data_IF_733231701963
#
_entry.id   IF_733231701963
#
_cell.length_a   1.000
_cell.length_b   1.000
_cell.length_c   1.000
_cell.angle_alpha   90.00
_cell.angle_beta   90.00
_cell.angle_gamma   90.00
#
_symmetry.space_group_name_H-M   'P 1'
#
loop_
_entity.id
_entity.type
_entity.pdbx_description
1 polymer ?
#
# COMPACT_ATOMS: atom_id res chain seq x y z
N UNK A 1 44.41 7.17 -28.89
CA UNK A 1 45.72 7.81 -28.39
C UNK A 1 46.53 8.96 -28.97
N UNK A 2 47.09 9.77 -27.70
CA UNK A 2 47.45 11.25 -28.01
C UNK A 2 46.40 12.11 -28.57
N UNK A 3 45.74 12.67 -27.10
CA UNK A 3 45.06 13.94 -27.08
C UNK A 3 45.86 15.49 -27.29
N UNK A 4 45.68 15.98 -28.96
CA UNK A 4 45.66 17.48 -28.80
C UNK A 4 45.27 18.15 -28.13
N UNK A 5 45.41 18.98 -27.08
CA UNK A 5 45.13 19.93 -25.96
C UNK A 5 45.91 21.41 -26.83
N UNK A 6 44.56 21.61 -27.70
CA UNK A 6 44.77 23.16 -27.77
C UNK A 6 44.23 23.56 -26.55
N UNK A 7 45.26 24.99 -26.27
CA UNK A 7 44.74 25.84 -25.10
C UNK A 7 43.05 26.70 -25.42
N UNK A 8 42.16 25.74 -25.13
CA UNK A 8 41.00 26.63 -24.94
C UNK A 8 40.66 27.02 -23.85
N UNK A 9 40.41 28.24 -23.48
CA UNK A 9 39.99 29.11 -22.31
C UNK A 9 39.27 27.99 -20.76
N UNK A 10 39.99 28.44 -19.86
CA UNK A 10 39.54 26.94 -19.13
C UNK A 10 38.10 27.81 -19.11
N UNK A 11 37.53 26.57 -19.07
CA UNK A 11 35.76 26.29 -18.87
C UNK A 11 35.30 26.52 -17.60
N UNK A 12 35.04 27.82 -17.32
CA UNK A 12 34.49 28.35 -16.21
C UNK A 12 32.86 27.72 -15.65
N UNK A 13 33.23 26.63 -15.00
CA UNK A 13 32.13 25.51 -14.76
C UNK A 13 31.35 27.22 -13.65
N UNK A 14 30.51 27.55 -14.19
CA UNK A 14 28.93 28.56 -13.20
C UNK A 14 28.40 27.44 -12.29
N UNK A 15 28.75 27.38 -11.13
CA UNK A 15 27.82 26.80 -9.75
C UNK A 15 26.44 27.95 -9.90
N UNK A 16 25.32 27.76 -10.61
CA UNK A 16 23.92 28.16 -10.38
C UNK A 16 24.07 28.38 -8.49
N UNK A 17 23.76 28.82 -7.83
CA UNK A 17 23.08 28.95 -6.68
C UNK A 17 24.24 28.37 -5.24
N UNK A 18 25.29 29.07 -5.92
CA UNK A 18 26.87 28.50 -4.88
C UNK A 18 26.39 29.16 -3.65
N UNK A 19 25.68 30.13 -3.27
CA UNK A 19 25.43 30.71 -1.71
C UNK A 19 24.93 29.73 -1.09
N UNK A 20 23.31 29.29 -2.14
CA UNK A 20 22.38 28.45 -1.24
C UNK A 20 23.33 26.87 -0.86
N UNK A 21 24.23 26.57 -1.63
CA UNK A 21 24.51 25.32 -1.41
C UNK A 21 25.54 25.72 -0.57
N UNK A 22 26.48 26.70 -0.43
CA UNK A 22 26.78 26.99 0.79
C UNK A 22 26.23 27.22 2.27
N UNK A 23 24.97 27.68 2.11
CA UNK A 23 24.20 27.77 3.33
C UNK A 23 23.55 26.39 3.46
N UNK A 24 23.20 25.75 2.59
CA UNK A 24 22.76 24.26 2.89
C UNK A 24 23.65 23.40 3.80
N UNK A 25 25.24 23.57 3.24
CA UNK A 25 26.60 23.05 4.06
C UNK A 25 26.99 23.01 4.89
N UNK A 26 26.67 24.93 5.58
CA UNK A 26 26.68 25.43 6.90
C UNK A 26 25.71 24.91 7.36
N UNK A 27 24.57 24.78 7.17
CA UNK A 27 23.28 24.33 8.10
C UNK A 27 23.97 23.03 8.43
N UNK A 28 24.11 22.12 7.53
CA UNK A 28 23.69 20.61 7.96
C UNK A 28 24.05 20.12 9.25
N UNK A 29 25.41 20.48 10.31
CA UNK A 29 25.12 20.32 11.52
C UNK A 29 24.02 20.16 12.26
N UNK A 30 23.33 21.77 11.94
CA UNK A 30 22.04 22.21 12.79
C UNK A 30 20.97 21.28 12.47
N UNK A 31 21.01 21.21 10.96
CA UNK A 31 19.52 19.98 10.61
C UNK A 31 19.74 18.78 10.82
N UNK A 32 20.92 18.68 11.07
CA UNK A 32 21.08 16.68 11.39
C UNK A 32 20.95 16.82 12.87
N UNK A 33 21.11 17.60 13.89
CA UNK A 33 21.01 17.88 15.05
C UNK A 33 19.50 18.11 15.57
N UNK A 34 18.15 18.68 14.83
CA UNK A 34 17.38 18.56 14.91
C UNK A 34 16.67 17.88 14.64
N UNK A 35 17.26 17.17 13.49
CA UNK A 35 16.50 15.72 12.41
C UNK A 35 16.35 14.54 13.71
N UNK A 36 17.62 14.39 14.55
CA UNK A 36 18.29 13.69 15.33
C UNK A 36 17.10 13.71 16.48
N UNK A 37 16.83 14.49 17.32
CA UNK A 37 16.13 15.46 17.82
C UNK A 37 14.85 14.95 17.60
N UNK A 38 14.43 15.34 16.60
CA UNK A 38 12.82 15.10 16.10
C UNK A 38 13.06 13.34 16.31
N UNK A 39 13.62 12.52 15.40
CA UNK A 39 13.57 11.09 15.61
C UNK A 39 13.43 10.37 16.94
N UNK A 40 14.38 10.69 18.16
CA UNK A 40 14.21 10.48 18.88
C UNK A 40 12.86 10.66 19.99
N UNK A 41 12.30 11.46 20.12
CA UNK A 41 11.69 12.32 20.31
C UNK A 41 10.16 11.36 19.63
N UNK A 42 10.19 11.04 18.47
CA UNK A 42 9.00 10.12 17.68
C UNK A 42 9.05 9.06 17.99
N UNK A 43 10.33 8.29 18.27
CA UNK A 43 10.19 7.01 18.82
C UNK A 43 10.00 7.39 20.05
N UNK A 44 10.13 8.02 21.26
CA UNK A 44 9.85 8.05 22.15
C UNK A 44 7.88 7.75 22.16
N UNK A 45 7.33 8.73 21.59
CA UNK A 45 5.93 8.81 21.67
C UNK A 45 5.73 7.72 20.92
N UNK A 46 5.68 6.97 19.96
CA UNK A 46 5.30 5.72 19.21
C UNK A 46 5.68 4.60 20.25
N UNK A 47 6.93 4.99 21.33
CA UNK A 47 6.89 3.85 22.38
C UNK A 47 5.66 3.59 23.43
N UNK A 48 5.27 4.69 23.95
CA UNK A 48 4.66 5.25 24.96
C UNK A 48 3.00 4.61 23.92
N UNK A 49 2.91 5.15 22.96
CA UNK A 49 1.35 4.77 22.42
C UNK A 49 1.42 3.28 22.18
N UNK A 50 2.24 2.37 21.45
CA UNK A 50 2.01 1.33 21.36
C UNK A 50 2.08 0.27 22.90
N UNK A 51 2.62 1.18 23.71
CA UNK A 51 2.32 0.26 25.07
C UNK A 51 0.95 0.79 25.70
N UNK A 52 0.20 1.74 25.19
CA UNK A 52 -0.79 2.17 25.92
C UNK A 52 -1.79 1.23 24.74
N UNK A 53 -2.08 1.22 23.47
CA UNK A 53 -2.59 1.10 22.79
C UNK A 53 -2.92 -0.49 22.22
N UNK A 54 -1.76 -1.12 22.56
CA UNK A 54 -1.58 -2.48 22.36
C UNK A 54 -1.97 -2.80 20.56
N UNK A 55 -2.09 -2.43 19.62
CA UNK A 55 -2.79 -1.75 18.21
C UNK A 55 -1.68 -2.08 17.59
N UNK A 56 -0.30 -1.81 17.84
CA UNK A 56 0.86 -1.42 16.72
C UNK A 56 1.76 -2.73 16.74
N UNK A 57 1.77 -3.07 15.65
CA UNK A 57 2.99 -4.26 15.03
C UNK A 57 4.44 -3.12 14.51
N UNK A 58 5.47 -3.00 15.40
CA UNK A 58 6.67 -3.20 14.77
C UNK A 58 7.69 -4.16 13.99
N UNK A 59 7.92 -3.76 12.87
CA UNK A 59 8.65 -4.96 12.31
C UNK A 59 10.03 -4.51 11.92
N UNK A 60 10.72 -5.61 11.40
CA UNK A 60 11.73 -5.27 11.56
C UNK A 60 12.33 -4.97 10.20
N UNK A 61 11.76 -3.79 9.00
CA UNK A 61 12.33 -3.43 7.94
C UNK A 61 12.68 -1.85 8.30
N UNK A 62 13.18 -1.05 7.16
CA UNK A 62 13.20 0.21 6.97
C UNK A 62 12.15 0.69 6.17
N UNK A 63 11.10 1.04 6.82
CA UNK A 63 10.00 1.88 5.91
C UNK A 63 9.97 2.74 4.60
N UNK A 64 10.51 2.35 3.93
CA UNK A 64 10.68 3.04 2.71
C UNK A 64 9.85 2.35 1.72
N UNK A 65 9.34 2.70 0.57
CA UNK A 65 8.21 2.69 -0.15
C UNK A 65 8.94 1.35 -0.98
N UNK A 66 9.80 0.90 -1.39
CA UNK A 66 10.34 -0.52 -1.85
C UNK A 66 10.58 -1.56 -1.23
N UNK A 67 9.99 -1.25 0.80
CA UNK A 67 10.29 -2.75 1.64
C UNK A 67 9.05 -2.59 1.82
N UNK A 68 7.96 -1.65 1.40
CA UNK A 68 6.56 -2.05 1.90
C UNK A 68 6.35 -3.79 1.77
N UNK A 69 6.35 -4.40 0.53
CA UNK A 69 6.43 -5.90 0.22
C UNK A 69 6.80 -6.33 1.93
N UNK A 70 8.12 -6.10 2.12
CA UNK A 70 8.67 -7.07 3.37
C UNK A 70 7.07 -6.39 4.65
N UNK A 71 6.94 -5.53 4.61
CA UNK A 71 6.12 -4.91 5.63
C UNK A 71 4.88 -5.57 5.65
N UNK A 72 4.75 -5.80 4.57
CA UNK A 72 3.47 -6.69 3.91
C UNK A 72 3.30 -8.45 4.71
N UNK A 73 4.85 -8.74 4.45
CA UNK A 73 5.07 -10.30 4.72
C UNK A 73 4.98 -10.27 6.24
N UNK A 74 5.78 -9.57 6.79
CA UNK A 74 6.11 -9.60 8.06
C UNK A 74 4.33 -9.66 8.99
N UNK A 75 3.88 -8.54 8.31
CA UNK A 75 2.63 -8.43 8.74
C UNK A 75 1.56 -10.29 9.04
N UNK A 76 1.80 -10.52 7.41
CA UNK A 76 0.97 -11.93 7.01
C UNK A 76 1.53 -12.77 8.35
N UNK A 77 2.97 -12.76 8.15
CA UNK A 77 3.75 -13.92 8.83
C UNK A 77 3.24 -13.48 10.79
N UNK A 78 2.92 -12.24 11.14
CA UNK A 78 2.52 -12.31 12.55
C UNK A 78 0.90 -12.94 12.47
N UNK A 79 -0.13 -12.73 11.47
CA UNK A 79 -1.58 -12.66 11.59
C UNK A 79 -1.53 -14.38 11.56
N UNK A 80 -0.90 -15.18 10.37
CA UNK A 80 -0.48 -16.32 10.14
C UNK A 80 -0.40 -17.05 11.37
N UNK A 81 0.26 -16.76 12.44
CA UNK A 81 0.69 -17.07 13.91
C UNK A 81 -0.34 -16.73 14.67
N UNK A 82 -1.24 -15.69 14.73
CA UNK A 82 -2.01 -15.75 16.03
C UNK A 82 -3.68 -15.74 15.38
N UNK A 83 -4.05 -16.67 15.90
CA UNK A 83 -5.55 -17.05 16.21
C UNK A 83 -6.50 -17.18 14.91
N UNK A 84 -7.58 -17.44 14.87
CA UNK A 84 -8.42 -17.82 13.74
C UNK A 84 -8.94 -16.33 13.14
N UNK A 85 -8.81 -16.19 11.81
CA UNK A 85 -9.48 -15.26 10.75
C UNK A 85 -9.76 -16.19 9.39
N UNK A 86 -10.50 -15.66 9.09
CA UNK A 86 -11.28 -15.83 7.68
C UNK A 86 -10.83 -14.52 6.86
N UNK A 87 -10.49 -13.81 6.60
CA UNK A 87 -10.46 -12.67 6.11
C UNK A 87 -9.39 -11.26 6.81
N UNK A 88 -8.42 -11.29 5.85
CA UNK A 88 -7.59 -10.06 6.39
C UNK A 88 -8.11 -8.42 4.80
N UNK A 89 -8.20 -7.73 6.04
CA UNK A 89 -8.34 -6.15 5.14
C UNK A 89 -7.36 -5.64 5.29
N UNK A 90 -6.53 -5.10 4.05
CA UNK A 90 -5.85 -4.28 3.84
C UNK A 90 -6.14 -3.31 3.64
N UNK A 91 -5.22 -1.60 4.43
CA UNK A 91 -5.50 -0.52 3.64
C UNK A 91 -4.27 0.74 4.13
N UNK A 92 -4.52 1.78 3.32
CA UNK A 92 -3.56 2.84 3.80
C UNK A 92 -4.04 3.87 5.12
N UNK A 93 -3.61 4.54 5.47
CA UNK A 93 -3.92 5.47 6.64
C UNK A 93 -4.68 6.82 6.01
N UNK A 94 -4.42 6.89 4.81
CA UNK A 94 -4.96 7.77 4.03
C UNK A 94 -6.14 7.53 3.61
N UNK A 95 -6.24 6.31 4.09
CA UNK A 95 -8.54 5.99 3.19
C UNK A 95 -9.28 5.67 4.67
N UNK A 96 -10.28 6.31 4.14
CA UNK A 96 -11.73 5.89 5.05
C UNK A 96 -12.50 4.66 4.23
N UNK A 97 -12.39 3.42 5.47
CA UNK A 97 -13.67 2.34 4.62
C UNK A 97 -14.81 1.85 5.75
N UNK A 98 -15.92 1.95 5.02
CA UNK A 98 -16.97 1.17 5.71
C UNK A 98 -16.92 -0.15 5.90
N UNK A 99 -16.76 -0.45 6.54
CA UNK A 99 -16.44 -1.66 7.72
C UNK A 99 -17.67 -2.57 7.40
N UNK A 100 -18.92 -1.61 7.07
CA UNK A 100 -20.15 -2.94 7.26
C UNK A 100 -20.77 -3.08 6.13
N UNK A 101 -20.19 -2.11 4.83
CA UNK A 101 -20.61 -2.70 3.68
C UNK A 101 -19.07 -3.40 3.32
N UNK A 102 -18.55 -3.49 3.79
CA UNK A 102 -17.16 -4.89 3.82
C UNK A 102 -17.59 -6.02 4.47
N UNK A 103 -17.92 -6.23 5.58
CA UNK A 103 -18.56 -7.13 6.32
C UNK A 103 -19.56 -8.19 5.73
N UNK A 104 -20.78 -6.90 5.11
CA UNK A 104 -21.64 -7.54 4.29
C UNK A 104 -21.57 -8.19 3.25
N UNK A 105 -20.68 -7.78 2.43
CA UNK A 105 -20.31 -8.08 0.93
C UNK A 105 -19.31 -9.33 1.42
N UNK A 106 -18.49 -9.52 2.38
CA UNK A 106 -17.66 -11.06 2.94
C UNK A 106 -18.96 -12.10 3.46
N UNK A 107 -20.02 -11.53 3.96
CA UNK A 107 -21.08 -12.39 4.31
C UNK A 107 -21.91 -12.49 3.29
N UNK A 108 -22.27 -12.16 3.00
CA UNK A 108 -22.66 -12.84 1.26
C UNK A 108 -22.05 -13.71 0.34
N UNK A 109 -20.73 -13.29 -0.16
CA UNK A 109 -19.72 -13.89 -0.38
C UNK A 109 -19.38 -15.42 -0.13
N UNK A 110 -19.56 -15.23 1.20
CA UNK A 110 -19.33 -17.01 2.59
C UNK A 110 -20.68 -17.49 2.14
N UNK A 111 -21.58 -17.16 1.99
CA UNK A 111 -22.78 -17.80 1.78
C UNK A 111 -23.02 -18.61 0.77
N UNK A 112 -22.93 -17.72 0.03
CA UNK A 112 -23.10 -18.05 -1.89
C UNK A 112 -22.00 -19.47 -2.53
N UNK A 113 -21.00 -19.48 -1.70
CA UNK A 113 -19.86 -20.60 -1.53
C UNK A 113 -20.01 -21.37 -0.71
N UNK A 114 -20.89 -21.23 0.12
CA UNK A 114 -20.92 -22.53 0.81
C UNK A 114 -22.17 -23.40 0.31
N UNK A 115 -23.11 -23.00 -0.29
CA UNK A 115 -24.03 -23.36 -0.67
C UNK A 115 -23.64 -23.81 -2.14
N UNK A 116 -22.45 -24.15 -2.26
CA UNK A 116 -21.69 -24.76 -4.31
C UNK A 116 -20.76 -25.68 -3.64
N UNK A 117 -19.85 -25.66 -2.71
CA UNK A 117 -18.93 -26.80 -2.60
C UNK A 117 -18.41 -26.96 -0.73
N UNK A 118 -18.85 -28.06 -0.37
CA UNK A 118 -17.78 -28.27 1.32
C UNK A 118 -16.53 -28.50 0.63
N UNK A 119 -16.01 -27.67 1.78
CA UNK A 119 -14.36 -27.19 1.85
C UNK A 119 -13.66 -26.74 1.16
N UNK A 120 -14.03 -25.62 0.17
CA UNK A 120 -13.54 -24.54 -0.71
C UNK A 120 -12.66 -23.45 0.32
N UNK A 121 -11.17 -23.83 -0.36
CA UNK A 121 -10.33 -22.50 0.06
C UNK A 121 -11.10 -21.67 -0.97
N UNK A 122 -10.86 -20.54 0.02
CA UNK A 122 -11.72 -19.81 -0.45
C UNK A 122 -10.91 -19.08 -1.88
N UNK A 123 -9.93 -18.80 -1.79
CA UNK A 123 -9.17 -18.53 -3.29
C UNK A 123 -9.54 -16.99 -3.88
N UNK A 124 -10.21 -16.34 -2.49
CA UNK A 124 -10.89 -15.02 -2.65
C UNK A 124 -9.80 -13.88 -2.37
N UNK A 125 -9.78 -12.86 -3.40
CA UNK A 125 -8.88 -11.71 -3.46
C UNK A 125 -9.22 -11.11 -4.14
N UNK A 126 -10.57 -9.73 -2.94
CA UNK A 126 -11.42 -9.00 -3.30
C UNK A 126 -11.04 -7.59 -3.15
N UNK A 127 -10.56 -6.56 -4.81
CA UNK A 127 -10.35 -5.16 -4.93
C UNK A 127 -10.86 -4.47 -5.71
N UNK A 128 -10.23 -3.56 -5.91
CA UNK A 128 -10.26 -2.90 -7.67
C UNK A 128 -8.86 -3.35 -8.34
N UNK A 129 -9.09 -3.69 -9.30
CA UNK A 129 -7.49 -4.69 -10.22
C UNK A 129 -7.29 -3.81 -11.23
N UNK A 130 -5.86 -2.89 -11.28
CA UNK A 130 -5.44 -3.02 -12.52
C UNK A 130 -4.77 -4.01 -13.12
N UNK A 131 -5.06 -3.79 -14.48
CA UNK A 131 -4.97 -4.96 -15.35
C UNK A 131 -4.13 -4.27 -16.97
N UNK A 132 -3.39 -5.13 -17.17
CA UNK A 132 -2.19 -4.55 -18.24
C UNK A 132 -1.79 -3.17 -17.95
N UNK A 133 -1.26 -2.94 -16.80
CA UNK A 133 -0.53 -1.91 -16.42
C UNK A 133 1.03 -2.06 -16.74
N UNK A 134 1.43 -0.75 -17.33
CA UNK A 134 2.75 -0.81 -17.61
C UNK A 134 3.36 -0.73 -16.36
N UNK A 135 4.69 -1.06 -16.80
CA UNK A 135 6.41 -1.82 -15.57
C UNK A 135 6.43 -0.33 -16.18
N UNK A 136 6.58 0.82 -15.08
CA UNK A 136 7.12 1.77 -15.02
C UNK A 136 9.02 1.98 -15.03
N UNK A 137 9.87 2.42 -16.07
CA UNK A 137 10.91 2.48 -16.25
C UNK A 137 12.30 3.55 -15.26
N UNK A 138 11.13 4.42 -15.35
CA UNK A 138 11.89 5.80 -14.05
C UNK A 138 10.66 6.30 -13.11
N UNK A 139 11.02 7.60 -12.43
CA UNK A 139 10.20 8.45 -11.34
C UNK A 139 9.91 7.12 -9.78
N UNK A 140 9.11 7.51 -9.10
CA UNK A 140 9.07 6.93 -8.18
C UNK A 140 8.85 5.17 -7.83
N UNK A 141 7.90 4.84 -9.50
CA UNK A 141 7.16 4.21 -9.51
C UNK A 141 8.12 2.85 -10.07
N UNK A 142 9.29 3.03 -11.09
CA UNK A 142 10.38 2.04 -11.52
C UNK A 142 10.21 1.09 -10.93
N UNK A 143 10.49 0.05 -11.67
CA UNK A 143 11.10 -1.27 -11.39
C UNK A 143 12.00 -1.75 -12.46
N UNK A 144 13.11 -2.27 -11.85
CA UNK A 144 14.22 -2.78 -12.42
C UNK A 144 14.25 -4.19 -12.79
N UNK A 145 13.79 -4.97 -11.98
CA UNK A 145 13.99 -6.28 -11.60
C UNK A 145 12.69 -7.09 -12.43
N UNK A 146 11.50 -6.12 -12.72
CA UNK A 146 10.55 -6.94 -13.58
C UNK A 146 10.80 -6.73 -14.90
N UNK A 147 10.71 -8.13 -15.69
CA UNK A 147 11.01 -8.10 -17.07
C UNK A 147 10.48 -7.74 -18.02
N UNK A 148 8.61 -8.17 -17.86
CA UNK A 148 7.60 -7.77 -18.45
C UNK A 148 7.83 -6.35 -18.73
N UNK A 149 6.52 -6.16 -20.04
CA UNK A 149 6.16 -4.81 -20.18
C UNK A 149 4.73 -4.16 -19.62
N UNK A 150 4.28 -5.13 -19.29
CA UNK A 150 3.31 -4.93 -18.07
C UNK A 150 2.76 -5.68 -16.87
N UNK A 151 2.38 -6.06 -16.18
CA UNK A 151 2.24 -6.57 -14.59
C UNK A 151 0.60 -7.57 -14.46
N UNK A 152 0.68 -8.70 -14.51
CA UNK A 152 -0.03 -9.21 -13.91
C UNK A 152 -1.34 -8.32 -13.41
N UNK A 153 -2.50 -8.55 -13.21
CA UNK A 153 -3.72 -8.04 -12.65
C UNK A 153 -2.93 -7.90 -10.75
N UNK A 154 -3.32 -6.37 -10.35
CA UNK A 154 -2.75 -6.38 -9.31
C UNK A 154 -3.77 -4.99 -8.62
N UNK A 155 -3.85 -5.30 -6.83
CA UNK A 155 -5.00 -4.04 -6.63
C UNK A 155 -4.66 -2.77 -6.57
N UNK A 156 -5.60 -1.70 -6.58
CA UNK A 156 -4.80 -0.31 -7.01
C UNK A 156 -4.65 0.35 -5.64
N UNK A 157 -4.20 -0.53 -4.62
CA UNK A 157 -2.91 -0.13 -3.48
C UNK A 157 -4.36 0.35 -2.78
N UNK A 158 -5.43 1.40 -2.59
CA UNK A 158 -6.14 1.78 -1.45
C UNK A 158 -7.12 0.89 -0.52
N UNK A 159 -6.82 -0.53 -0.85
CA UNK A 159 -7.47 -1.32 -0.29
C UNK A 159 -7.72 -2.80 -0.71
N UNK A 160 -7.99 -4.33 0.06
CA UNK A 160 -8.25 -4.87 -0.15
C UNK A 160 -8.25 -6.08 0.55
N UNK A 161 -9.43 -7.04 0.17
CA UNK A 161 -9.52 -8.03 0.76
C UNK A 161 -8.67 -9.48 0.68
N UNK A 162 -7.79 -10.21 1.57
CA UNK A 162 -7.62 -11.62 1.30
C UNK A 162 -7.89 -12.54 2.15
N UNK A 163 -8.53 -13.89 1.50
CA UNK A 163 -8.75 -15.26 1.59
C UNK A 163 -7.54 -15.42 2.58
N UNK A 164 -7.70 -16.43 3.88
CA UNK A 164 -6.60 -17.04 5.33
C UNK A 164 -5.97 -17.79 3.74
N UNK A 165 -6.79 -18.62 2.80
CA UNK A 165 -5.42 -19.55 2.18
C UNK A 165 -4.47 -19.17 1.47
N UNK A 166 -5.03 -17.64 0.75
CA UNK A 166 -4.12 -16.70 0.30
C UNK A 166 -2.65 -16.14 1.25
N UNK A 167 -3.53 -15.77 1.98
CA UNK A 167 -2.47 -15.33 2.74
C UNK A 167 -1.54 -16.50 3.60
N UNK A 168 -1.59 -17.91 3.70
CA UNK A 168 -1.05 -19.05 3.91
C UNK A 168 -0.12 -19.38 3.15
N UNK A 169 -0.05 -19.13 1.54
CA UNK A 169 0.52 -19.71 0.77
C UNK A 169 1.34 -18.44 0.33
N UNK A 170 1.50 -17.57 0.74
CA UNK A 170 2.42 -16.49 0.49
C UNK A 170 2.73 -16.55 1.83
N UNK A 171 2.73 -16.70 3.04
CA UNK A 171 3.49 -16.80 4.00
C UNK A 171 4.47 -17.88 4.35
N UNK A 172 3.72 -19.51 3.95
CA UNK A 172 4.77 -20.42 3.53
C UNK A 172 5.70 -20.45 2.26
N UNK A 173 5.78 -19.43 1.07
CA UNK A 173 6.45 -19.02 0.03
C UNK A 173 7.11 -17.79 0.29
N UNK A 174 6.95 -17.34 1.41
CA UNK A 174 7.75 -15.99 1.39
C UNK A 174 9.45 -15.58 1.34
N UNK A 175 10.32 -17.22 1.53
CA UNK A 175 11.52 -17.11 1.12
C UNK A 175 11.68 -17.00 -0.25
N UNK A 176 10.71 -17.12 -1.26
CA UNK A 176 10.80 -17.56 -2.80
C UNK A 176 9.69 -16.65 -3.18
N UNK A 177 9.92 -15.68 -2.82
CA UNK A 177 8.99 -13.97 -3.59
C UNK A 177 9.89 -12.74 -3.20
N UNK A 178 9.99 -12.48 -4.83
CA UNK A 178 10.81 -11.55 -5.09
C UNK A 178 10.05 -10.22 -4.33
N UNK A 179 10.65 -9.38 -4.04
CA UNK A 179 9.83 -7.67 -3.64
C UNK A 179 9.88 -6.60 -4.68
N UNK A 180 8.98 -6.63 -5.30
CA UNK A 180 8.80 -5.34 -6.44
C UNK A 180 8.47 -3.93 -5.83
N UNK A 181 8.94 -3.37 -6.72
CA UNK A 181 8.36 -1.82 -6.39
C UNK A 181 6.96 -1.67 -5.86
N UNK A 182 6.28 -1.73 -4.89
CA UNK A 182 4.95 -1.32 -4.15
C UNK A 182 4.47 -3.02 -3.40
N UNK A 183 4.12 -2.86 -2.64
CA UNK A 183 3.38 -4.26 -2.08
C UNK A 183 2.19 -4.67 -2.92
N UNK A 184 1.35 -3.77 -3.56
CA UNK A 184 0.56 -4.30 -4.19
C UNK A 184 0.77 -4.79 -5.77
N UNK A 185 1.99 -4.57 -6.52
CA UNK A 185 2.18 -5.09 -7.36
C UNK A 185 3.07 -6.35 -7.20
N UNK A 186 3.55 -6.24 -6.19
CA UNK A 186 4.42 -7.16 -5.71
C UNK A 186 2.89 -8.74 -5.50
N UNK A 187 2.44 -8.25 -4.42
CA UNK A 187 1.30 -9.46 -4.30
C UNK A 187 0.62 -9.89 -5.60
N UNK A 188 0.29 -8.89 -6.54
CA UNK A 188 -0.71 -9.47 -8.35
C UNK A 188 0.44 -10.33 -8.65
N UNK A 189 2.00 -9.94 -8.38
CA UNK A 189 2.84 -11.04 -9.32
C UNK A 189 3.19 -12.49 -8.41
N UNK A 190 3.24 -12.28 -7.09
CA UNK A 190 3.18 -13.84 -6.41
C UNK A 190 1.56 -14.51 -6.29
N UNK A 191 0.85 -13.87 -6.35
CA UNK A 191 -0.96 -14.76 -7.01
C UNK A 191 -0.89 -14.78 -8.23
N UNK A 192 -0.11 -14.53 -9.10
CA UNK A 192 -1.09 -14.43 -10.89
C UNK A 192 -1.06 -15.92 -11.28
N UNK A 193 -0.32 -16.93 -10.68
CA UNK A 193 -0.25 -18.23 -11.26
C UNK A 193 -1.37 -19.03 -9.86
N UNK A 194 -1.85 -18.47 -9.58
CA UNK A 194 -3.03 -19.01 -8.26
C UNK A 194 -4.36 -18.70 -9.06
N UNK A 195 -4.58 -17.50 -9.64
CA UNK A 195 -5.41 -17.31 -10.57
C UNK A 195 -6.79 -16.86 -9.15
N UNK A 196 -6.67 -16.03 -8.38
CA UNK A 196 -7.62 -16.07 -7.13
C UNK A 196 -8.84 -15.58 -8.03
N UNK A 197 -10.04 -15.81 -7.40
CA UNK A 197 -11.51 -15.24 -7.68
C UNK A 197 -11.69 -13.97 -7.08
N UNK A 198 -11.46 -12.90 -7.79
CA UNK A 198 -11.43 -11.43 -7.80
C UNK A 198 -12.64 -10.40 -8.12
N UNK A 199 -13.45 -11.36 -8.81
CA UNK A 199 -14.60 -10.72 -8.53
C UNK A 199 -15.68 -12.04 -8.49
N UNK A 200 -16.51 -11.70 -7.54
CA UNK A 200 -17.96 -12.23 -7.76
C UNK A 200 -18.94 -11.64 -7.43
N UNK A 201 -19.92 -12.47 -8.73
CA UNK A 201 -21.10 -12.28 -8.94
C UNK A 201 -21.60 -12.01 -7.40
N UNK A 202 -22.52 -11.05 -7.26
CA UNK A 202 -23.39 -10.64 -6.11
C UNK A 202 -23.06 -8.60 -5.79
N UNK A 203 -24.03 -8.58 -4.61
CA UNK A 203 -24.24 -7.15 -4.22
C UNK A 203 -23.02 -6.42 -3.38
N UNK A 204 -22.03 -6.55 -3.97
CA UNK A 204 -20.69 -5.99 -3.38
C UNK A 204 -20.63 -4.55 -3.35
N UNK A 205 -20.05 -3.99 -1.99
CA UNK A 205 -19.27 -2.11 -2.39
C UNK A 205 -18.36 -2.62 -3.28
N UNK A 206 -18.18 -1.45 -4.20
CA UNK A 206 -16.82 -1.44 -5.09
C UNK A 206 -15.59 -0.85 -4.11
N UNK A 207 -14.73 -1.07 -4.36
CA UNK A 207 -13.30 -0.42 -4.23
C UNK A 207 -13.21 0.77 -5.52
N UNK A 208 -12.16 1.87 -4.89
CA UNK A 208 -11.88 2.81 -5.13
C UNK A 208 -10.49 3.25 -5.13
N UNK A 209 -9.97 3.40 -6.57
CA UNK A 209 -8.39 3.24 -6.69
C UNK A 209 -8.06 5.23 -6.83
N UNK A 210 -9.25 6.04 -6.56
CA UNK A 210 -8.54 7.50 -6.76
C UNK A 210 -10.11 8.41 -5.83
N UNK A 211 -9.83 9.03 -5.63
CA UNK A 211 -11.03 10.36 -4.86
C UNK A 211 -12.02 10.71 -6.20
N UNK A 212 -11.50 10.78 -7.30
CA UNK A 212 -12.04 10.93 -8.11
C UNK A 212 -12.59 9.95 -8.67
N UNK A 213 -12.94 8.71 -9.30
CA UNK A 213 -13.13 7.15 -9.57
C UNK A 213 -15.21 7.80 -8.91
N UNK A 214 -15.88 7.75 -10.64
CA UNK A 214 -17.08 8.10 -11.08
C UNK A 214 -17.89 6.98 -10.21
N UNK A 215 -18.07 6.78 -9.38
CA UNK A 215 -19.11 5.19 -8.58
C UNK A 215 -19.94 5.93 -7.97
N UNK A 216 -21.13 5.55 -8.23
CA UNK A 216 -22.14 5.96 -7.01
C UNK A 216 -22.00 5.53 -5.51
N UNK A 217 -21.30 6.57 -5.47
CA UNK A 217 -21.03 7.33 -3.78
C UNK A 217 -22.13 6.13 -2.63
N UNK A 218 -23.16 5.91 -2.96
CA UNK A 218 -24.13 4.93 -2.58
C UNK A 218 -23.24 3.56 -2.24
N UNK A 219 -22.77 3.16 -2.91
CA UNK A 219 -21.82 1.50 -2.91
C UNK A 219 -20.82 1.75 -3.25
N UNK A 220 -20.22 2.40 -2.82
CA UNK A 220 -18.50 2.49 -2.33
C UNK A 220 -18.18 2.14 -0.94
N UNK A 221 -16.78 1.37 -1.01
CA UNK A 221 -15.91 0.03 -0.01
C UNK A 221 -15.34 1.11 1.01
N UNK A 222 -14.60 2.07 0.36
CA UNK A 222 -13.49 2.98 0.29
C UNK A 222 -13.87 4.67 0.10
N UNK A 223 -12.69 5.34 0.38
CA UNK A 223 -12.74 6.83 0.01
C UNK A 223 -11.09 6.61 0.39
N UNK A 224 -10.25 6.66 -0.77
CA UNK A 224 -8.70 6.65 -0.37
C UNK A 224 -8.50 8.15 -0.66
N UNK A 225 -6.81 8.25 -0.10
CA UNK A 225 -6.01 9.29 -0.56
C UNK A 225 -6.66 10.80 0.27
N UNK A 226 -7.01 10.64 1.58
CA UNK A 226 -7.56 11.90 2.36
C UNK A 226 -6.84 12.73 2.95
N UNK A 227 -6.91 13.60 3.12
CA UNK A 227 -5.97 14.58 4.27
C UNK A 227 -6.59 13.97 5.56
N UNK A 228 -6.34 14.33 6.45
CA UNK A 228 -7.08 14.49 8.14
C UNK A 228 -8.32 14.94 8.44
N UNK A 229 -8.19 16.33 7.62
CA UNK A 229 -9.50 16.91 7.68
C UNK A 229 -10.65 16.84 6.77
N UNK A 230 -10.23 15.53 5.71
CA UNK A 230 -11.17 15.23 4.81
C UNK A 230 -11.24 13.84 5.10
N UNK A 231 -10.72 13.05 6.10
CA UNK A 231 -11.19 12.18 6.70
C UNK A 231 -12.34 12.38 7.72
N UNK A 232 -11.79 13.52 8.42
CA UNK A 232 -13.04 14.13 9.53
C UNK A 232 -14.39 14.38 8.94
N UNK A 233 -14.18 15.03 8.00
CA UNK A 233 -15.77 15.50 7.11
C UNK A 233 -16.45 14.08 6.57
N UNK A 234 -15.53 13.21 6.25
CA UNK A 234 -16.15 11.89 5.74
C UNK A 234 -16.53 11.30 6.54
N UNK A 235 -16.06 11.06 7.72
CA UNK A 235 -16.76 10.36 9.01
C UNK A 235 -17.75 11.59 9.24
N UNK A 236 -17.82 12.74 9.77
CA UNK A 236 -19.60 13.59 9.61
C UNK A 236 -20.33 13.09 8.98
N UNK A 237 -19.64 13.42 7.52
CA UNK A 237 -21.00 12.74 6.65
C UNK A 237 -21.57 11.13 6.52
N UNK A 238 -20.54 10.26 6.59
CA UNK A 238 -21.20 8.86 7.47
C UNK A 238 -21.95 8.88 8.28
N UNK A 239 -21.99 9.55 9.35
CA UNK A 239 -22.94 9.10 10.36
C UNK A 239 -24.15 9.89 10.11
N UNK A 240 -24.10 11.44 9.70
CA UNK A 240 -25.22 12.09 9.23
C UNK A 240 -25.72 11.62 7.75
N UNK A 241 -25.51 10.45 6.69
CA UNK A 241 -25.72 10.66 5.77
C UNK A 241 -26.13 8.94 5.29
N UNK A 242 -25.47 8.40 5.93
CA UNK A 242 -24.80 7.00 5.91
C UNK A 242 -24.08 6.56 4.61
N UNK A 243 -23.40 7.44 4.05
CA UNK A 243 -22.73 7.32 3.22
C UNK A 243 -21.21 7.98 2.78
N UNK A 244 -20.52 7.91 2.32
CA UNK A 244 -19.06 8.92 2.43
C UNK A 244 -18.77 10.08 1.39
N UNK A 245 -20.10 10.54 1.12
CA UNK A 245 -19.65 11.65 -0.15
C UNK A 245 -20.81 12.99 0.59
N UNK A 246 -21.94 12.77 1.34
CA UNK A 246 -22.33 13.63 1.50
C UNK A 246 -23.56 13.49 1.57
N UNK A 247 -24.57 13.83 2.23
CA UNK A 247 -25.91 14.00 1.63
C UNK A 247 -25.91 15.75 0.71
#
# INVERSE_FOLDING_TARGET
MKLKMKEHDALSIFILELEDLQSHLVSKPKRLSEWRKKIIDQKYMLAEEANERKDILLVKTVDVYRNLPDKLLYFMRWASRRKKFSYILKTDDDTFIDLKKVDKSMHFAHMATSYLVDNAYYNWWWSSFRVGWPVESFGKWREDDYRSATYPPFPCGAGYVLSKDLVQFIVENSMRLHRYQGEDVSLGIWLAGLMPKTSASGPRCIWSCTANETAICSNLCNRPQLTVNEMYATWVSYKKCGNMCGC
#
